data_IF_623488696506
#
_entry.id   IF_623488696506
#
_cell.length_a   1.000
_cell.length_b   1.000
_cell.length_c   1.000
_cell.angle_alpha   90.00
_cell.angle_beta   90.00
_cell.angle_gamma   90.00
#
_symmetry.space_group_name_H-M   'P 1'
#
loop_
_entity.id
_entity.type
_entity.pdbx_description
1 polymer ?
#
# COMPACT_ATOMS: atom_id res chain seq x y z
N UNK A 1 41.05 -30.66 -10.70
CA UNK A 1 40.91 -29.24 -9.92
C UNK A 1 39.76 -28.42 -10.61
N UNK A 2 39.52 -28.18 -12.03
CA UNK A 2 38.45 -27.47 -12.60
C UNK A 2 36.92 -27.83 -12.24
N UNK A 3 36.39 -29.32 -12.02
CA UNK A 3 35.25 -29.97 -11.81
C UNK A 3 34.96 -29.39 -9.98
N UNK A 4 36.04 -29.09 -9.45
CA UNK A 4 35.89 -28.87 -7.80
C UNK A 4 34.85 -27.45 -7.72
N UNK A 5 36.19 -27.27 -8.76
CA UNK A 5 35.60 -25.58 -8.90
C UNK A 5 34.11 -25.34 -9.02
N UNK A 6 33.75 -25.73 -9.81
CA UNK A 6 32.24 -25.69 -10.52
C UNK A 6 31.20 -25.96 -9.31
N UNK A 7 31.71 -26.87 -8.91
CA UNK A 7 30.52 -27.71 -7.71
C UNK A 7 30.31 -26.89 -6.54
N UNK A 8 31.33 -25.78 -6.30
CA UNK A 8 31.12 -24.90 -4.98
C UNK A 8 31.02 -24.07 -5.11
N UNK A 9 30.88 -23.38 -6.47
CA UNK A 9 30.24 -22.12 -7.18
C UNK A 9 28.27 -22.81 -7.04
N UNK A 10 27.97 -23.78 -7.40
CA UNK A 10 26.48 -24.05 -7.84
C UNK A 10 26.24 -24.37 -5.63
N UNK A 11 26.47 -24.69 -5.25
CA UNK A 11 26.13 -24.71 -4.20
C UNK A 11 26.25 -23.26 -3.13
N UNK A 12 27.23 -22.30 -3.66
CA UNK A 12 26.89 -20.82 -3.13
C UNK A 12 25.45 -20.28 -3.75
N UNK A 13 25.68 -20.70 -4.85
CA UNK A 13 24.38 -20.18 -5.22
C UNK A 13 22.61 -20.31 -4.16
N UNK A 14 23.02 -21.57 -3.78
CA UNK A 14 21.51 -22.23 -3.33
C UNK A 14 21.56 -21.71 -1.75
N UNK A 15 23.00 -20.47 -1.55
CA UNK A 15 22.58 -20.61 0.25
C UNK A 15 22.26 -18.85 0.11
N UNK A 16 22.00 -18.21 -1.03
CA UNK A 16 21.54 -17.04 -1.07
C UNK A 16 19.79 -17.00 0.11
N UNK A 17 19.70 -16.17 0.95
CA UNK A 17 18.26 -15.98 1.65
C UNK A 17 17.43 -15.45 0.58
N UNK A 18 16.32 -16.38 0.06
CA UNK A 18 15.00 -15.51 -0.30
C UNK A 18 14.60 -14.16 0.87
N UNK A 19 15.38 -13.60 -0.42
CA UNK A 19 14.72 -11.88 0.79
C UNK A 19 13.62 -11.74 0.62
N UNK A 20 13.21 -11.81 1.65
CA UNK A 20 11.77 -10.93 2.02
C UNK A 20 11.18 -9.95 1.46
N UNK A 21 10.65 -9.80 0.27
CA UNK A 21 10.69 -8.97 -0.27
C UNK A 21 8.73 -8.71 -0.48
N UNK A 22 8.92 -7.55 -0.56
CA UNK A 22 7.47 -6.97 -0.54
C UNK A 22 6.86 -7.23 -1.53
N UNK A 23 5.61 -8.13 -1.70
CA UNK A 23 4.76 -8.55 -2.56
C UNK A 23 4.74 -7.27 -3.41
N UNK A 24 5.18 -7.05 -5.21
CA UNK A 24 3.85 -6.40 -5.78
C UNK A 24 3.24 -6.98 -6.90
N UNK A 25 2.30 -5.75 -6.67
CA UNK A 25 0.86 -6.32 -7.08
C UNK A 25 1.12 -5.40 -8.30
N UNK A 26 -0.32 -5.84 -9.51
CA UNK A 26 -0.33 -4.31 -10.68
C UNK A 26 -1.80 -4.58 -10.60
N UNK A 27 -1.83 -3.22 -10.94
CA UNK A 27 -3.04 -2.46 -10.89
C UNK A 27 -3.48 -2.29 -12.06
N UNK A 28 -5.00 -2.02 -12.88
CA UNK A 28 -5.38 -1.90 -13.68
C UNK A 28 -6.75 -0.92 -13.42
N UNK A 29 -7.59 -0.58 -14.45
CA UNK A 29 -8.82 -0.08 -15.02
C UNK A 29 -9.15 1.00 -13.80
N UNK A 30 -8.07 2.05 -13.69
CA UNK A 30 -8.33 2.93 -13.00
C UNK A 30 -8.98 4.10 -13.38
N UNK A 31 -10.06 4.10 -12.34
CA UNK A 31 -11.15 5.45 -12.53
C UNK A 31 -11.09 6.53 -11.75
N UNK A 32 -10.61 7.79 -11.55
CA UNK A 32 -11.05 8.39 -10.51
C UNK A 32 -12.05 9.55 -10.98
N UNK A 33 -13.23 9.78 -10.09
CA UNK A 33 -14.49 10.35 -10.16
C UNK A 33 -15.03 11.33 -8.70
N UNK A 34 -15.65 12.07 -8.80
CA UNK A 34 -16.06 12.61 -7.50
C UNK A 34 -16.44 11.78 -6.80
N UNK A 35 -16.60 11.77 -5.57
CA UNK A 35 -17.94 10.61 -4.76
C UNK A 35 -18.94 10.84 -5.00
N UNK A 36 -19.43 9.41 -4.66
CA UNK A 36 -21.24 9.53 -4.46
C UNK A 36 -21.92 10.52 -3.95
N UNK A 37 -22.70 11.41 -4.30
CA UNK A 37 -23.74 12.19 -3.55
C UNK A 37 -23.60 11.67 -2.09
N UNK A 38 -24.32 10.68 -1.56
CA UNK A 38 -24.65 9.87 -0.32
C UNK A 38 -22.91 9.69 0.42
N UNK A 39 -22.42 9.51 -0.03
CA UNK A 39 -21.23 9.08 0.47
C UNK A 39 -20.71 9.86 2.10
N UNK A 40 -20.10 9.19 3.43
CA UNK A 40 -19.73 9.95 4.13
C UNK A 40 -18.55 11.14 3.81
N UNK A 41 -17.86 10.59 2.67
CA UNK A 41 -16.38 11.76 2.36
C UNK A 41 -16.94 12.90 1.56
N UNK A 42 -18.16 12.64 0.81
CA UNK A 42 -18.41 14.27 0.03
C UNK A 42 -19.21 14.62 1.02
N UNK A 43 -19.27 14.84 2.56
CA UNK A 43 -20.24 15.50 3.28
C UNK A 43 -19.52 16.77 3.59
N UNK A 44 -19.64 18.03 3.39
CA UNK A 44 -18.55 19.32 3.56
C UNK A 44 -18.54 19.27 4.91
N UNK A 45 -17.14 19.61 5.29
CA UNK A 45 -16.34 19.83 6.62
C UNK A 45 -16.83 20.94 7.04
N UNK A 46 -17.72 21.27 7.99
CA UNK A 46 -18.07 22.65 8.38
C UNK A 46 -16.80 23.26 9.17
N UNK A 47 -16.21 22.30 9.29
CA UNK A 47 -14.93 22.75 10.97
C UNK A 47 -13.49 23.60 9.80
N UNK A 48 -13.91 23.04 8.25
CA UNK A 48 -12.55 23.30 7.92
C UNK A 48 -13.05 24.32 7.01
N UNK A 49 -12.87 25.84 7.16
CA UNK A 49 -12.36 26.96 5.96
C UNK A 49 -12.52 26.66 4.36
N UNK A 50 -11.40 25.73 4.08
CA UNK A 50 -10.80 25.23 2.88
C UNK A 50 -10.58 23.64 2.97
N UNK A 51 -12.23 23.24 2.60
CA UNK A 51 -13.18 22.23 2.33
C UNK A 51 -11.50 21.08 1.31
N UNK A 52 -12.02 19.81 1.54
CA UNK A 52 -11.00 18.67 0.60
C UNK A 52 -12.95 18.36 -0.26
N UNK A 53 -12.38 18.30 -1.32
CA UNK A 53 -13.09 17.28 -2.22
C UNK A 53 -12.96 15.92 -1.95
N UNK A 54 -14.21 15.26 -1.82
CA UNK A 54 -13.98 13.66 -2.14
C UNK A 54 -14.26 13.15 -3.30
N UNK A 55 -12.87 12.06 -3.74
CA UNK A 55 -12.79 11.56 -5.00
C UNK A 55 -12.19 10.10 -4.67
N UNK A 56 -13.33 9.38 -5.57
CA UNK A 56 -13.33 7.75 -5.78
C UNK A 56 -12.27 7.11 -6.63
N UNK A 57 -11.08 6.48 -6.11
CA UNK A 57 -10.07 5.86 -7.11
C UNK A 57 -10.77 4.34 -6.98
N UNK A 58 -11.37 3.70 -7.89
CA UNK A 58 -11.43 2.39 -8.22
C UNK A 58 -10.10 2.16 -9.06
N UNK A 59 -10.00 0.76 -9.12
CA UNK A 59 -9.72 -0.83 -10.20
C UNK A 59 -9.49 -1.86 -9.56
N UNK A 60 -8.83 -2.43 -10.34
CA UNK A 60 -8.70 -3.78 -10.61
C UNK A 60 -7.26 -3.64 -9.69
N UNK A 61 -6.97 -4.74 -8.71
CA UNK A 61 -5.56 -5.20 -7.93
C UNK A 61 -5.28 -6.95 -8.29
N UNK A 62 -4.29 -6.99 -9.35
CA UNK A 62 -3.81 -8.22 -9.62
C UNK A 62 -2.98 -9.03 -8.43
N UNK A 63 -3.39 -10.33 -7.99
CA UNK A 63 -1.96 -11.03 -7.33
C UNK A 63 -1.59 -11.97 -7.98
N UNK A 64 -0.51 -12.52 -8.80
CA UNK A 64 0.28 -13.29 -9.45
C UNK A 64 0.58 -14.04 -8.68
N UNK A 65 0.51 -14.08 -7.30
CA UNK A 65 0.90 -15.35 -6.20
C UNK A 65 -0.08 -16.58 -6.45
N UNK A 66 0.33 -17.64 -5.11
CA UNK A 66 -0.64 -18.40 -4.81
C UNK A 66 -1.13 -18.36 -3.63
N UNK A 67 -0.68 -17.41 -2.94
CA UNK A 67 -1.14 -16.90 -1.13
C UNK A 67 -1.84 -15.52 -1.60
N UNK A 68 -2.56 -14.87 -0.11
CA UNK A 68 -2.79 -13.72 -0.25
C UNK A 68 -1.60 -12.81 -0.45
N UNK A 69 -1.69 -11.72 0.01
CA UNK A 69 -0.40 -10.70 -0.41
C UNK A 69 -1.34 -9.56 1.01
N UNK A 70 -0.64 -9.79 1.90
CA UNK A 70 -1.14 -8.88 3.40
C UNK A 70 -1.14 -7.64 3.70
N UNK A 71 -1.58 -6.87 3.84
CA UNK A 71 -1.48 -5.27 4.40
C UNK A 71 -0.80 -4.60 2.92
N UNK A 72 -1.58 -4.65 2.06
CA UNK A 72 -1.19 -3.97 0.89
C UNK A 72 -1.51 -2.45 0.74
N UNK A 73 -1.18 -2.00 -0.03
CA UNK A 73 -0.80 -0.67 0.03
C UNK A 73 -0.82 -0.22 -1.50
N UNK A 74 -1.84 0.69 -1.85
CA UNK A 74 -2.02 1.68 -3.10
C UNK A 74 -0.87 2.41 -3.34
N UNK A 75 -0.34 2.74 -4.14
CA UNK A 75 0.73 4.03 -4.26
C UNK A 75 0.73 4.68 -6.01
N UNK A 76 0.17 5.93 -6.28
CA UNK A 76 0.10 6.45 -6.95
C UNK A 76 0.11 7.91 -7.25
N UNK A 77 0.29 8.50 -8.08
CA UNK A 77 0.68 10.00 -8.35
C UNK A 77 -1.00 10.49 -8.91
N UNK A 78 -1.17 11.44 -8.31
CA UNK A 78 -2.80 12.12 -8.84
C UNK A 78 -2.05 13.51 -9.11
N UNK A 79 -2.08 13.76 -10.45
CA UNK A 79 -1.69 15.23 -11.56
C UNK A 79 -3.48 15.59 -11.38
N UNK A 80 -3.23 17.29 -11.12
CA UNK A 80 -4.43 18.35 -11.91
C UNK A 80 -4.19 18.36 -13.39
N UNK A 81 -5.07 19.15 -13.79
CA UNK A 81 -5.18 19.88 -15.57
C UNK A 81 -4.05 20.06 -15.70
N UNK A 82 -3.32 20.81 -14.54
CA UNK A 82 -1.59 21.96 -15.02
C UNK A 82 -0.64 20.75 -14.97
N UNK A 83 -0.87 19.64 -14.98
CA UNK A 83 0.47 17.98 -14.34
C UNK A 83 0.88 18.88 -13.63
N UNK A 84 0.37 19.16 -12.27
CA UNK A 84 0.91 19.39 -10.75
C UNK A 84 0.70 18.47 -10.00
N UNK A 85 0.75 17.78 -8.96
CA UNK A 85 0.66 16.76 -7.78
C UNK A 85 -0.62 17.72 -7.49
N UNK A 86 -1.84 16.99 -7.25
CA UNK A 86 -2.30 17.31 -6.39
C UNK A 86 -2.59 17.02 -4.83
N UNK A 87 -2.07 15.73 -5.07
CA UNK A 87 -1.48 15.02 -3.39
C UNK A 87 0.16 15.50 -3.40
N UNK A 88 0.32 16.68 -2.87
CA UNK A 88 1.86 16.68 -2.30
C UNK A 88 2.76 16.04 -1.57
N UNK A 89 3.34 15.62 -1.78
CA UNK A 89 4.91 14.72 -1.21
C UNK A 89 3.57 13.30 -0.51
N UNK A 90 2.65 12.69 -1.31
CA UNK A 90 2.03 11.69 -0.68
C UNK A 90 1.78 10.46 -2.27
N UNK A 91 2.89 9.86 -2.50
CA UNK A 91 2.76 8.63 -3.12
C UNK A 91 1.68 7.37 -2.62
N UNK A 92 1.62 7.45 -1.40
CA UNK A 92 1.13 6.10 -0.79
C UNK A 92 -0.58 6.86 -0.91
N UNK A 93 -1.41 6.62 -1.40
CA UNK A 93 -3.27 6.92 -1.48
C UNK A 93 -3.64 6.19 -1.06
N UNK A 94 -3.44 4.90 -0.35
CA UNK A 94 -4.44 4.25 0.85
C UNK A 94 -4.27 2.83 0.68
N UNK A 95 -5.12 1.88 1.57
CA UNK A 95 -4.51 0.60 2.12
C UNK A 95 -5.88 0.15 1.12
N UNK A 96 -5.49 -1.11 0.65
CA UNK A 96 -6.31 -2.18 -0.35
C UNK A 96 -6.26 -3.44 1.01
N UNK A 97 -5.96 -3.56 2.22
CA UNK A 97 -6.11 -4.61 2.97
C UNK A 97 -5.20 -5.92 2.23
N UNK A 98 -6.07 -7.22 2.56
CA UNK A 98 -5.33 -8.55 1.91
C UNK A 98 -6.25 -8.59 0.67
N UNK A 99 -4.78 -8.78 -0.23
CA UNK A 99 -5.18 -8.95 -1.59
C UNK A 99 -4.92 -10.70 -2.13
N UNK A 100 -6.50 -11.30 -2.18
CA UNK A 100 -6.44 -13.05 -2.40
C UNK A 100 -5.63 -13.02 -3.75
N UNK A 101 -4.91 -14.05 -4.07
CA UNK A 101 -5.02 -14.49 -5.05
C UNK A 101 -6.02 -14.39 -6.44
N UNK A 102 -5.28 -14.06 -8.03
CA UNK A 102 -6.33 -13.21 -8.75
C UNK A 102 -6.43 -12.32 -9.01
N UNK A 103 -7.72 -11.70 -8.66
CA UNK A 103 -7.62 -10.41 -9.61
C UNK A 103 -9.14 -9.68 -8.17
N UNK A 104 -9.02 -8.82 -7.86
CA UNK A 104 -10.03 -8.01 -7.14
C UNK A 104 -10.43 -6.61 -7.37
N UNK A 105 -11.13 -6.35 -7.29
CA UNK A 105 -11.59 -5.04 -7.39
C UNK A 105 -11.61 -4.02 -5.84
N UNK A 106 -11.09 -2.65 -6.29
CA UNK A 106 -11.06 -1.85 -4.86
C UNK A 106 -11.37 -0.81 -5.33
N UNK A 107 -11.94 -0.25 -4.16
CA UNK A 107 -12.27 1.30 -4.27
C UNK A 107 -11.85 2.25 -2.37
N UNK A 108 -10.68 3.34 -3.10
CA UNK A 108 -10.49 4.49 -1.72
C UNK A 108 -11.09 5.64 -2.30
N UNK A 109 -10.76 5.89 -1.09
CA UNK A 109 -11.65 7.64 -0.71
C UNK A 109 -10.20 8.38 -0.45
N UNK A 110 -10.14 9.41 -1.53
CA UNK A 110 -9.35 10.26 -1.32
C UNK A 110 -9.32 11.64 -1.22
N UNK A 111 -9.08 12.50 -0.15
CA UNK A 111 -9.28 14.15 0.34
C UNK A 111 -8.49 14.97 -1.13
N UNK A 112 -9.00 15.57 -1.95
CA UNK A 112 -8.20 16.28 -2.73
C UNK A 112 -8.43 18.03 -2.33
N UNK A 113 -7.26 18.91 -1.95
CA UNK A 113 -7.49 20.50 -1.64
C UNK A 113 -8.61 20.79 -2.47
N UNK A 114 -9.64 21.98 -1.79
CA UNK A 114 -10.74 22.29 -2.56
C UNK A 114 -10.09 22.98 -3.75
N UNK A 115 -11.04 23.56 -4.88
CA UNK A 115 -9.74 23.90 -6.01
C UNK A 115 -9.05 23.49 -6.96
N UNK A 116 -8.85 22.20 -6.51
CA UNK A 116 -7.52 21.73 -7.71
C UNK A 116 -8.12 21.77 -9.06
N UNK A 117 -7.50 22.11 -9.88
CA UNK A 117 -8.11 22.46 -10.99
C UNK A 117 -8.44 20.78 -11.57
N UNK A 118 -9.65 20.70 -12.42
CA UNK A 118 -9.82 19.90 -13.23
C UNK A 118 -9.43 19.52 -14.36
N UNK A 119 -9.43 18.37 -14.90
CA UNK A 119 -9.72 17.03 -14.56
C UNK A 119 -8.31 16.42 -13.92
N UNK A 120 -8.65 15.52 -13.10
CA UNK A 120 -7.63 14.93 -12.89
C UNK A 120 -7.29 13.98 -12.98
N UNK A 121 -5.77 13.28 -13.25
CA UNK A 121 -5.27 11.81 -13.89
C UNK A 121 -4.66 11.49 -12.89
N UNK A 122 -4.80 9.92 -13.08
CA UNK A 122 -3.84 8.90 -12.29
C UNK A 122 -2.55 8.76 -12.95
N UNK A 123 -1.15 8.65 -12.38
CA UNK A 123 0.03 7.93 -13.12
C UNK A 123 0.77 7.09 -12.00
N UNK A 124 1.76 6.18 -12.28
CA UNK A 124 2.17 5.04 -12.04
C UNK A 124 2.25 4.56 -10.37
N UNK A 125 0.53 4.23 -10.70
CA UNK A 125 -0.21 3.38 -10.10
C UNK A 125 1.01 2.08 -9.43
N UNK A 126 0.26 1.29 -8.34
CA UNK A 126 1.10 0.10 -8.16
C UNK A 126 0.78 -0.33 -6.91
N UNK A 127 0.78 -1.72 -6.80
CA UNK A 127 0.06 -2.04 -5.18
C UNK A 127 1.52 -2.95 -4.63
N UNK A 128 1.65 -2.86 -3.03
CA UNK A 128 2.92 -3.67 -2.48
C UNK A 128 2.33 -3.85 -1.09
N UNK A 129 2.20 -4.98 -0.67
CA UNK A 129 2.00 -5.45 0.32
C UNK A 129 3.11 -6.63 0.85
N UNK A 130 2.50 -7.52 2.14
CA UNK A 130 3.63 -8.23 2.36
C UNK A 130 3.29 -9.99 2.00
N UNK A 131 3.94 -10.92 1.95
CA UNK A 131 3.73 -12.51 1.51
C UNK A 131 3.24 -13.03 3.27
N UNK A 132 3.57 -12.59 3.67
CA UNK A 132 3.15 -12.67 5.27
C UNK A 132 2.57 -11.21 6.43
N UNK A 133 1.90 -11.95 7.71
CA UNK A 133 1.76 -10.95 8.51
C UNK A 133 2.97 -10.34 9.20
N UNK A 134 2.84 -9.05 9.40
CA UNK A 134 3.83 -8.37 10.46
C UNK A 134 3.86 -7.61 11.85
N UNK A 135 4.21 -8.23 12.15
CA UNK A 135 3.75 -8.51 13.26
C UNK A 135 3.88 -7.24 13.80
N UNK A 136 3.20 -5.62 14.53
CA UNK A 136 3.69 -4.58 14.67
C UNK A 136 3.40 -4.52 16.45
N UNK A 137 2.72 -5.52 16.90
CA UNK A 137 3.19 -5.35 18.48
C UNK A 137 2.70 -7.10 19.02
N UNK A 138 3.43 -7.46 20.24
CA UNK A 138 2.41 -8.40 20.97
C UNK A 138 0.94 -8.72 20.85
N UNK A 139 0.23 -9.89 20.81
CA UNK A 139 -0.81 -9.77 21.02
C UNK A 139 -1.01 -10.65 22.51
N UNK A 140 -2.05 -10.79 23.16
CA UNK A 140 -2.14 -10.89 24.72
C UNK A 140 -1.72 -12.38 25.13
N UNK A 141 -1.48 -13.33 24.22
CA UNK A 141 -0.81 -14.67 24.26
C UNK A 141 0.57 -14.57 23.78
N UNK A 142 1.07 -14.05 23.20
CA UNK A 142 2.24 -14.00 22.27
C UNK A 142 3.23 -13.64 22.80
N UNK A 143 4.68 -14.60 23.36
CA UNK A 143 5.89 -14.68 23.71
C UNK A 143 6.04 -12.48 23.48
N UNK A 144 6.64 -12.37 24.24
CA UNK A 144 7.31 -10.92 23.66
C UNK A 144 8.61 -10.68 23.15
N UNK A 145 8.79 -9.85 22.39
CA UNK A 145 10.26 -10.04 21.58
C UNK A 145 11.07 -8.77 22.54
N UNK A 146 12.76 -9.13 22.05
CA UNK A 146 13.28 -8.29 22.95
C UNK A 146 12.65 -6.50 23.40
N UNK A 147 12.21 -5.74 22.04
CA UNK A 147 12.25 -4.32 21.99
C UNK A 147 10.74 -4.54 23.27
N UNK A 148 9.78 -5.41 22.97
CA UNK A 148 8.97 -5.28 23.54
C UNK A 148 8.58 -5.44 25.22
N UNK A 149 9.80 -6.06 25.69
CA UNK A 149 10.29 -6.55 26.78
C UNK A 149 10.66 -5.21 27.04
N UNK A 150 11.96 -4.63 26.77
CA UNK A 150 12.09 -3.08 27.20
C UNK A 150 11.19 -2.16 27.39
N UNK A 151 10.23 -2.26 26.43
CA UNK A 151 9.33 -1.27 26.58
C UNK A 151 8.30 -1.37 28.21
N UNK A 152 7.77 -2.45 28.51
CA UNK A 152 7.50 -3.04 29.21
C UNK A 152 8.06 -2.59 30.67
N UNK A 153 9.56 -2.88 30.44
CA UNK A 153 10.52 -2.57 31.83
C UNK A 153 10.46 -0.87 31.59
N UNK A 154 10.52 -0.48 31.15
CA UNK A 154 10.48 1.11 30.97
C UNK A 154 8.57 1.93 31.74
N UNK A 155 7.94 1.52 31.10
CA UNK A 155 6.56 1.73 31.67
C UNK A 155 6.60 1.41 33.15
N UNK A 156 7.27 0.54 34.28
CA UNK A 156 6.90 0.52 35.31
C UNK A 156 7.81 1.23 36.40
N UNK A 157 8.66 2.00 35.76
CA UNK A 157 10.09 2.79 35.94
C UNK A 157 9.58 4.47 36.47
#
# INVERSE_FOLDING_TARGET
MKRAFLMALVVLALWFPQSLWAAELSVSDLQLAPCPEGDAGAQPDLKRPVGASCYALRGVVHNPGKRAVVDADLFAQIFDRGGEPALQNRTRVGSLGDVPPGDSDFALRLSIPAGTPEPLSVSKARARGFTAPVRTRAGLDDELLPLELDLAESAES
#
